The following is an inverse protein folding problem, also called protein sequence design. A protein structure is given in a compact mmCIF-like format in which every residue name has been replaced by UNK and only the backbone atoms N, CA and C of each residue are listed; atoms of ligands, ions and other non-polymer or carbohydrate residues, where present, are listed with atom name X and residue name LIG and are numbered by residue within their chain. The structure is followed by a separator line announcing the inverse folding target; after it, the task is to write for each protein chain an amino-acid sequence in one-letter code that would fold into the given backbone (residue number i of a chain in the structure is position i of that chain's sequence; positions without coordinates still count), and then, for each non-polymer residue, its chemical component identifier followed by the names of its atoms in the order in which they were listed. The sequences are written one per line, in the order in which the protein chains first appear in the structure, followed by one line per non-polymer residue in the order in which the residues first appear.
data_IF_725970782339
#
_entry.id   IF_725970782339
#
_cell.length_a   1.000
_cell.length_b   1.000
_cell.length_c   1.000
_cell.angle_alpha   90.00
_cell.angle_beta   90.00
_cell.angle_gamma   90.00
#
_symmetry.space_group_name_H-M   'P 1'
#
loop_
_entity.id
_entity.type
_entity.pdbx_description
1 polymer ?
#
# COMPACT_ATOMS: atom_id res chain seq x y z
N UNK A 1 -9.16 -6.43 -27.05
CA UNK A 1 -10.45 -5.53 -26.51
C UNK A 1 -9.61 -4.97 -24.92
N UNK A 2 -10.48 -3.91 -24.54
CA UNK A 2 -10.10 -3.04 -23.32
C UNK A 2 -10.56 -4.38 -22.42
N UNK A 3 -9.76 -4.36 -20.73
CA UNK A 3 -9.54 -5.10 -20.12
C UNK A 3 -11.21 -5.03 -19.40
N UNK A 4 -12.17 -4.11 -18.70
CA UNK A 4 -12.74 -3.62 -18.32
C UNK A 4 -14.43 -4.08 -19.35
N UNK A 5 -14.25 -3.74 -20.52
CA UNK A 5 -15.33 -4.51 -21.18
C UNK A 5 -15.26 -5.48 -21.59
N UNK A 6 -14.38 -6.64 -21.14
CA UNK A 6 -14.12 -7.90 -21.08
C UNK A 6 -14.76 -8.41 -20.09
N UNK A 7 -14.34 -7.67 -18.89
CA UNK A 7 -15.10 -8.00 -17.54
C UNK A 7 -16.34 -7.84 -17.21
N UNK A 8 -16.87 -6.76 -18.30
CA UNK A 8 -18.08 -6.27 -18.26
C UNK A 8 -18.97 -7.63 -18.68
N UNK A 9 -18.79 -7.74 -19.96
CA UNK A 9 -19.26 -8.96 -20.92
C UNK A 9 -19.63 -10.24 -19.91
N UNK A 10 -18.21 -10.69 -19.61
CA UNK A 10 -18.24 -11.64 -18.54
C UNK A 10 -19.17 -11.49 -17.51
N UNK A 11 -19.35 -10.51 -16.69
CA UNK A 11 -20.10 -10.85 -16.35
C UNK A 11 -21.46 -10.77 -16.35
N UNK A 12 -22.08 -10.29 -17.85
CA UNK A 12 -23.61 -10.29 -18.16
C UNK A 12 -23.64 -11.23 -18.86
N UNK A 13 -22.88 -12.26 -19.54
CA UNK A 13 -22.99 -13.39 -20.07
C UNK A 13 -21.65 -14.34 -19.43
N UNK A 14 -22.55 -15.41 -18.84
CA UNK A 14 -21.53 -16.35 -17.62
C UNK A 14 -21.22 -17.27 -18.70
N UNK A 15 -21.66 -17.91 -19.88
CA UNK A 15 -21.45 -18.96 -20.94
C UNK A 15 -20.08 -18.25 -21.24
N UNK A 16 -19.81 -17.06 -21.95
CA UNK A 16 -18.40 -17.13 -22.27
C UNK A 16 -17.10 -16.75 -21.50
N UNK A 17 -17.75 -17.00 -19.81
CA UNK A 17 -16.42 -16.68 -19.50
C UNK A 17 -15.42 -17.46 -19.26
N UNK A 18 -14.81 -18.85 -19.82
CA UNK A 18 -14.55 -19.94 -20.16
C UNK A 18 -13.32 -19.30 -21.44
N UNK A 19 -14.02 -18.85 -22.30
CA UNK A 19 -13.40 -18.15 -23.30
C UNK A 19 -12.61 -16.73 -23.12
N UNK A 20 -13.32 -16.21 -22.55
CA UNK A 20 -12.86 -14.80 -21.43
C UNK A 20 -11.16 -14.89 -20.47
N UNK A 21 -11.17 -16.01 -19.74
CA UNK A 21 -10.17 -16.51 -18.99
C UNK A 21 -9.17 -17.62 -20.02
N UNK A 22 -9.36 -17.95 -21.12
CA UNK A 22 -8.56 -18.47 -22.14
C UNK A 22 -7.78 -17.71 -22.65
N UNK A 23 -8.12 -16.47 -23.08
CA UNK A 23 -7.65 -15.59 -23.27
C UNK A 23 -6.28 -14.61 -23.28
N UNK A 24 -5.97 -14.02 -23.72
CA UNK A 24 -4.32 -13.46 -23.02
C UNK A 24 -4.96 -12.25 -22.62
N UNK A 25 -4.54 -11.33 -21.28
CA UNK A 25 -5.05 -10.29 -20.75
C UNK A 25 -3.79 -9.42 -20.47
N UNK A 26 -4.17 -8.07 -21.06
CA UNK A 26 -3.14 -6.78 -20.50
C UNK A 26 -3.49 -5.77 -19.93
N UNK A 27 -3.26 -5.43 -18.70
CA UNK A 27 -3.60 -4.73 -18.02
C UNK A 27 -2.54 -3.36 -17.32
N UNK A 28 -2.70 -2.35 -17.75
CA UNK A 28 -2.06 -1.22 -17.90
C UNK A 28 -1.27 -0.71 -16.67
N UNK A 29 -2.76 -0.62 -15.63
CA UNK A 29 -2.20 0.03 -13.94
C UNK A 29 -3.89 -1.04 -13.27
N UNK A 30 -2.73 -1.78 -12.15
CA UNK A 30 -3.91 -2.56 -11.07
C UNK A 30 -3.57 -1.93 -9.71
N UNK A 31 -4.78 -1.21 -8.98
CA UNK A 31 -4.57 -0.38 -7.98
C UNK A 31 -5.22 -1.18 -6.94
N UNK A 32 -4.85 -2.43 -6.16
CA UNK A 32 -5.64 -3.40 -5.36
C UNK A 32 -5.79 -2.68 -3.56
N UNK A 33 -6.93 -2.88 -3.21
CA UNK A 33 -7.03 -2.26 -1.34
C UNK A 33 -7.84 -3.14 -1.05
N UNK A 34 -8.01 -2.76 0.19
CA UNK A 34 -9.08 -3.66 1.08
C UNK A 34 -10.72 -3.77 0.30
N UNK A 35 -10.80 -2.65 0.23
CA UNK A 35 -12.11 -2.41 -0.23
C UNK A 35 -12.50 -1.78 -1.41
N UNK A 36 -11.60 -1.24 -2.33
CA UNK A 36 -11.60 -0.85 -3.59
C UNK A 36 -10.51 -1.41 -4.37
N UNK A 37 -10.47 -1.83 -5.76
CA UNK A 37 -9.65 -1.71 -6.76
C UNK A 37 -9.59 -1.13 -7.71
N UNK A 38 -8.62 -1.29 -8.76
CA UNK A 38 -9.26 -0.11 -9.87
C UNK A 38 -8.17 -1.25 -11.10
N UNK A 39 -9.08 -0.64 -12.26
CA UNK A 39 -8.09 -1.92 -13.20
C UNK A 39 -8.12 -0.85 -14.17
N UNK A 40 -7.05 -0.13 -14.81
CA UNK A 40 -6.60 0.67 -15.69
C UNK A 40 -7.58 2.27 -15.54
N UNK A 41 -8.39 2.69 -15.79
CA UNK A 41 -9.13 3.85 -15.60
C UNK A 41 -10.36 3.50 -14.76
N UNK A 42 -10.50 2.13 -14.20
CA UNK A 42 -12.04 1.77 -14.23
C UNK A 42 -11.72 1.41 -12.53
N UNK A 43 -12.78 2.10 -11.82
CA UNK A 43 -12.54 2.45 -9.98
C UNK A 43 -13.50 1.32 -9.80
N UNK A 44 -13.26 0.07 -8.65
CA UNK A 44 -14.34 -0.33 -8.23
C UNK A 44 -14.42 -0.52 -6.70
N UNK A 45 -15.33 0.16 -6.18
CA UNK A 45 -15.53 0.63 -4.80
C UNK A 45 -16.56 -0.07 -3.94
N UNK A 46 -16.03 -0.65 -3.09
CA UNK A 46 -17.23 -1.23 -2.21
C UNK A 46 -17.73 -0.45 -0.75
N UNK A 47 -18.74 -0.06 -0.10
CA UNK A 47 -19.15 0.26 1.06
C UNK A 47 -20.54 -0.25 1.39
N UNK A 48 -20.49 0.05 3.15
CA UNK A 48 -21.40 -0.41 3.71
C UNK A 48 -22.68 0.87 3.76
N UNK A 49 -23.40 0.86 3.68
CA UNK A 49 -24.55 1.89 3.58
C UNK A 49 -25.53 1.70 4.76
N UNK A 50 -25.40 2.37 6.02
CA UNK A 50 -26.32 1.95 7.11
C UNK A 50 -27.30 2.84 7.10
N UNK A 51 -28.69 2.28 6.88
CA UNK A 51 -30.33 3.38 7.00
C UNK A 51 -30.61 2.73 8.54
N UNK A 52 -30.55 3.91 9.76
CA UNK A 52 -31.08 3.42 10.96
C UNK A 52 -31.66 4.78 11.28
N UNK A 53 -33.24 4.24 12.27
CA UNK A 53 -34.07 4.81 12.03
C UNK A 53 -33.94 5.32 13.28
N UNK A 54 -34.00 7.50 12.97
CA UNK A 54 -33.12 8.31 14.22
C UNK A 54 -34.88 8.46 15.20
N UNK A 55 -34.27 8.57 16.27
CA UNK A 55 -35.21 8.54 17.66
C UNK A 55 -35.38 10.12 17.22
N UNK A 56 -36.72 10.97 17.12
CA UNK A 56 -37.22 11.97 17.44
C UNK A 56 -37.44 11.87 18.94
N UNK A 57 -36.80 12.36 19.74
CA UNK A 57 -37.19 12.04 21.31
C UNK A 57 -37.77 13.46 21.70
N UNK A 58 -39.95 13.68 21.48
CA UNK A 58 -40.05 14.84 22.16
C UNK A 58 -39.32 14.65 23.28
N UNK A 59 -38.43 15.61 24.43
CA UNK A 59 -38.44 16.10 25.78
C UNK A 59 -39.70 16.79 26.19
N UNK A 60 -40.96 15.69 26.24
CA UNK A 60 -41.77 16.02 27.59
C UNK A 60 -42.22 15.27 28.37
N UNK A 61 -41.42 15.45 29.61
CA UNK A 61 -42.43 14.88 30.87
C UNK A 61 -41.92 16.09 31.73
N UNK A 62 -43.22 16.29 32.91
CA UNK A 62 -42.64 17.67 33.93
C UNK A 62 -42.01 16.64 35.01
N UNK A 63 -40.59 17.42 34.78
CA UNK A 63 -39.73 17.63 35.71
C UNK A 63 -39.52 18.86 36.34
N UNK A 64 -40.45 18.82 37.50
CA UNK A 64 -40.80 19.93 38.24
C UNK A 64 -39.36 20.33 38.89
N UNK A 65 -37.81 20.29 38.64
CA UNK A 65 -36.59 20.37 39.14
C UNK A 65 -36.61 22.02 39.69
N UNK A 66 -37.09 22.46 40.74
CA UNK A 66 -36.32 23.79 41.70
C UNK A 66 -35.53 23.55 41.92
N UNK A 67 -34.43 24.80 40.40
CA UNK A 67 -33.41 24.90 40.74
C UNK A 67 -33.14 26.77 40.73
N UNK A 68 -33.17 27.21 41.62
CA UNK A 68 -32.99 29.03 41.65
C UNK A 68 -31.71 28.85 40.24
N UNK A 69 -32.04 30.13 40.16
CA UNK A 69 -30.72 30.81 38.98
C UNK A 69 -30.38 30.05 37.87
N UNK A 70 -31.03 30.48 36.66
CA UNK A 70 -30.73 30.80 35.38
C UNK A 70 -31.65 30.41 34.21
N UNK A 71 -32.04 30.72 33.53
CA UNK A 71 -32.84 30.29 32.15
C UNK A 71 -32.08 29.52 31.18
N UNK A 72 -31.42 28.75 31.25
CA UNK A 72 -31.30 27.85 30.12
C UNK A 72 -32.64 27.98 28.94
N UNK A 73 -32.31 28.32 27.52
CA UNK A 73 -33.72 28.18 26.48
C UNK A 73 -33.50 27.00 26.79
N UNK A 74 -35.13 26.66 26.74
CA UNK A 74 -35.44 25.44 26.57
C UNK A 74 -35.39 25.35 25.15
N UNK A 75 -34.15 24.82 24.08
CA UNK A 75 -33.64 24.29 22.70
C UNK A 75 -34.50 22.87 22.92
N UNK A 76 -34.53 22.16 21.91
CA UNK A 76 -35.17 20.95 21.66
C UNK A 76 -33.44 20.41 21.50
N UNK A 77 -33.06 19.69 22.40
CA UNK A 77 -31.69 19.26 22.07
C UNK A 77 -32.14 18.28 21.55
N UNK A 78 -31.78 17.78 20.28
CA UNK A 78 -32.02 16.87 19.37
C UNK A 78 -30.89 15.43 19.81
N UNK A 79 -31.21 14.82 20.20
CA UNK A 79 -30.44 13.40 20.74
C UNK A 79 -29.49 13.48 19.36
N UNK A 80 -28.27 13.46 18.70
CA UNK A 80 -27.72 12.98 18.09
C UNK A 80 -28.41 11.55 17.55
N UNK A 81 -29.52 11.37 16.57
CA UNK A 81 -29.74 10.45 15.51
C UNK A 81 -28.80 9.59 15.34
N UNK A 82 -28.65 8.48 15.15
CA UNK A 82 -27.01 7.37 14.55
C UNK A 82 -27.40 7.96 13.32
N UNK A 83 -25.70 8.63 12.87
CA UNK A 83 -26.35 9.30 11.08
C UNK A 83 -26.08 7.80 10.44
N UNK A 84 -27.02 8.26 9.55
CA UNK A 84 -27.17 7.60 8.20
C UNK A 84 -26.04 8.01 7.23
N UNK A 85 -25.20 7.14 7.04
CA UNK A 85 -24.41 7.26 6.42
C UNK A 85 -23.37 5.81 5.26
N UNK A 86 -22.24 5.91 4.86
CA UNK A 86 -21.86 4.97 4.39
C UNK A 86 -20.20 4.86 5.05
N UNK A 87 -19.65 3.74 5.12
CA UNK A 87 -18.76 3.06 5.57
C UNK A 87 -17.79 2.03 4.94
N UNK A 88 -16.65 2.64 5.20
CA UNK A 88 -15.77 1.54 4.39
C UNK A 88 -15.27 0.04 5.31
N UNK A 89 -16.53 -0.39 6.09
CA UNK A 89 -15.93 -1.58 7.44
C UNK A 89 -17.15 -2.32 7.46
N UNK A 90 -17.28 -3.78 7.85
CA UNK A 90 -18.60 -4.34 7.88
C UNK A 90 -18.98 -4.51 9.79
N UNK A 91 -19.78 -5.00 9.79
CA UNK A 91 -20.40 -5.25 11.07
C UNK A 91 -20.62 -6.48 11.24
N UNK A 92 -20.56 -6.71 12.80
CA UNK A 92 -20.66 -8.47 13.08
C UNK A 92 -22.43 -8.30 13.41
N UNK A 93 -23.04 -9.43 14.38
CA UNK A 93 -24.01 -9.68 14.38
C UNK A 93 -24.89 -9.24 15.47
N UNK A 94 -24.57 -7.96 16.12
CA UNK A 94 -24.88 -7.20 17.12
C UNK A 94 -24.90 -5.66 16.55
N UNK A 95 -23.87 -5.24 15.08
CA UNK A 95 -23.61 -3.83 14.98
C UNK A 95 -23.02 -3.21 14.92
N UNK A 96 -21.46 -3.78 15.72
CA UNK A 96 -20.19 -3.14 15.65
C UNK A 96 -19.25 -3.85 15.01
N UNK A 97 -17.91 -2.70 15.08
CA UNK A 97 -17.62 -2.81 13.61
C UNK A 97 -16.54 -3.90 13.40
N UNK A 98 -16.53 -4.69 12.58
CA UNK A 98 -15.92 -6.20 12.40
C UNK A 98 -14.11 -6.31 12.64
N UNK A 99 -13.45 -6.83 13.54
CA UNK A 99 -11.87 -6.59 13.82
C UNK A 99 -11.52 -7.18 12.12
N UNK A 100 -10.18 -6.71 11.47
CA UNK A 100 -9.92 -6.91 10.51
C UNK A 100 -9.58 -8.15 10.95
N UNK A 101 -8.93 -9.07 11.91
CA UNK A 101 -8.32 -10.29 12.56
C UNK A 101 -10.06 -11.22 12.81
N UNK A 102 -11.13 -10.85 12.95
CA UNK A 102 -12.50 -11.54 12.83
C UNK A 102 -12.35 -11.65 11.30
N UNK A 103 -12.60 -11.27 10.62
CA UNK A 103 -12.54 -10.83 8.78
C UNK A 103 -11.61 -11.30 8.04
N UNK A 104 -10.06 -11.93 8.34
CA UNK A 104 -9.36 -13.11 8.23
C UNK A 104 -10.14 -14.18 7.55
N UNK A 105 -10.52 -14.82 5.61
CA UNK A 105 -10.52 -15.91 5.63
C UNK A 105 -9.21 -16.80 5.49
N UNK A 106 -9.13 -18.02 5.40
CA UNK A 106 -8.35 -19.07 4.87
C UNK A 106 -7.75 -18.67 3.50
N UNK A 107 -6.95 -18.66 3.08
CA UNK A 107 -6.25 -17.95 1.79
C UNK A 107 -5.87 -16.62 1.55
N UNK A 108 -6.47 -15.49 2.45
CA UNK A 108 -6.66 -14.11 2.26
C UNK A 108 -5.07 -13.82 2.37
N UNK A 109 -4.65 -12.84 1.82
CA UNK A 109 -2.87 -12.12 1.98
C UNK A 109 -2.73 -11.14 2.52
N UNK A 110 -2.41 -11.08 4.10
CA UNK A 110 -2.04 -10.20 4.90
C UNK A 110 -0.90 -9.11 4.26
N UNK A 111 -1.20 -8.21 4.00
CA UNK A 111 -0.77 -6.79 3.65
C UNK A 111 0.21 -6.18 4.50
N UNK A 112 -0.41 -6.31 5.91
CA UNK A 112 0.16 -5.44 7.11
C UNK A 112 0.02 -6.36 8.61
N UNK A 113 0.97 -5.75 8.85
CA UNK A 113 1.17 -6.43 10.64
C UNK A 113 0.58 -6.01 11.06
N UNK A 114 -0.56 -6.64 12.61
CA UNK A 114 -1.64 -6.44 12.94
C UNK A 114 -1.05 -5.55 14.09
N UNK A 115 0.11 -5.94 14.59
CA UNK A 115 0.82 -4.58 15.21
C UNK A 115 0.60 -3.04 14.98
N UNK A 116 0.47 -2.78 13.89
CA UNK A 116 0.51 -1.64 12.90
C UNK A 116 -0.86 -1.34 12.97
N UNK A 117 -2.07 -2.05 12.77
CA UNK A 117 -3.47 -1.89 13.08
C UNK A 117 -3.99 -1.11 14.35
N UNK A 118 -3.13 -1.81 15.75
CA UNK A 118 -3.74 -1.02 16.53
C UNK A 118 -2.55 0.33 17.13
N UNK A 119 -2.36 1.07 15.41
CA UNK A 119 -1.55 2.33 15.90
C UNK A 119 -2.29 3.37 14.95
N UNK A 120 -3.41 2.90 13.98
CA UNK A 120 -4.29 3.70 13.66
C UNK A 120 -6.07 3.56 14.23
N UNK A 121 -5.51 3.55 15.87
CA UNK A 121 -6.79 3.64 16.15
C UNK A 121 -6.50 4.97 17.24
N UNK A 122 -5.33 5.65 16.69
CA UNK A 122 -4.70 7.34 17.41
C UNK A 122 -5.76 7.84 16.22
N UNK A 123 -6.70 7.85 15.73
CA UNK A 123 -7.53 9.25 14.91
C UNK A 123 -8.33 9.28 15.33
N UNK A 124 -8.44 10.38 16.16
CA UNK A 124 -9.85 10.67 17.26
C UNK A 124 -10.85 11.50 16.14
N UNK A 125 -11.06 10.89 15.04
CA UNK A 125 -11.98 11.32 14.22
C UNK A 125 -12.94 10.30 13.30
N UNK A 126 -13.12 9.00 14.19
CA UNK A 126 -13.83 8.47 13.91
C UNK A 126 -14.65 8.29 15.30
N UNK A 127 -14.49 8.84 16.71
CA UNK A 127 -15.55 9.24 17.35
C UNK A 127 -17.02 9.98 16.75
N UNK A 128 -16.96 9.13 15.27
CA UNK A 128 -18.98 9.14 16.11
C UNK A 128 -19.49 8.84 17.10
N UNK A 129 -19.65 9.24 17.94
CA UNK A 129 -19.97 8.53 19.46
C UNK A 129 -20.98 7.41 19.03
N UNK A 130 -20.60 6.19 19.18
CA UNK A 130 -21.11 4.50 18.61
C UNK A 130 -21.60 3.90 20.14
N UNK A 131 -22.75 5.11 20.59
CA UNK A 131 -23.97 4.63 21.57
C UNK A 131 -24.39 3.34 20.99
N UNK A 132 -24.68 2.51 20.18
CA UNK A 132 -25.34 1.35 20.26
C UNK A 132 -25.29 1.18 21.58
N UNK A 133 -26.17 1.81 22.48
CA UNK A 133 -26.80 1.50 24.06
C UNK A 133 -28.15 0.77 23.47
N UNK A 134 -27.55 -0.84 23.89
CA UNK A 134 -28.31 -2.02 24.19
C UNK A 134 -29.43 -1.68 25.30
N UNK A 135 -30.27 -1.93 24.60
CA UNK A 135 -31.55 -2.73 25.09
C UNK A 135 -33.29 -1.58 24.27
N UNK A 136 -32.47 -0.80 23.43
CA UNK A 136 -33.73 0.15 22.82
C UNK A 136 -33.77 0.26 21.41
N UNK A 137 -32.59 0.00 20.94
CA UNK A 137 -32.00 0.22 19.37
C UNK A 137 -33.19 -0.10 18.38
N UNK A 138 -33.92 0.21 17.81
CA UNK A 138 -34.61 -0.02 16.36
C UNK A 138 -33.42 -0.43 15.37
N UNK A 139 -34.00 -1.83 14.64
CA UNK A 139 -33.33 -2.40 14.00
C UNK A 139 -32.64 -1.93 12.73
N UNK A 140 -31.07 -1.16 12.13
CA UNK A 140 -30.83 -0.65 11.40
C UNK A 140 -30.56 -1.20 10.18
N UNK A 141 -31.28 -1.04 9.33
CA UNK A 141 -30.79 -1.72 7.46
C UNK A 141 -29.84 -1.41 7.02
N UNK A 142 -28.60 -2.26 6.87
CA UNK A 142 -27.50 -2.36 6.10
C UNK A 142 -27.55 -3.04 4.52
N UNK A 143 -27.25 -2.60 3.79
CA UNK A 143 -26.94 -2.37 2.16
C UNK A 143 -25.13 -2.60 2.10
N UNK A 144 -25.22 -3.55 0.62
CA UNK A 144 -23.56 -3.09 0.34
C UNK A 144 -23.99 -2.48 -0.76
N UNK A 145 -23.05 -1.55 -1.23
CA UNK A 145 -22.86 -1.00 -2.19
C UNK A 145 -21.94 -0.61 -3.01
N UNK A 146 -22.12 -1.38 -4.40
CA UNK A 146 -20.78 -1.43 -5.41
C UNK A 146 -21.17 -0.04 -6.44
N UNK A 147 -19.68 0.47 -6.53
CA UNK A 147 -19.89 1.30 -7.09
C UNK A 147 -18.56 1.15 -7.94
N UNK A 148 -19.35 1.17 -9.59
CA UNK A 148 -18.00 0.95 -10.56
C UNK A 148 -18.37 1.84 -11.78
N UNK A 149 -17.38 2.89 -12.45
CA UNK A 149 -17.57 4.10 -13.14
C UNK A 149 -18.97 4.86 -13.18
N UNK A 150 -18.84 5.32 -11.30
CA UNK A 150 -20.01 6.14 -11.11
C UNK A 150 -21.34 5.27 -11.52
N UNK A 151 -21.46 4.02 -11.53
CA UNK A 151 -22.51 3.09 -11.32
C UNK A 151 -22.59 2.49 -10.19
N UNK A 152 -24.09 3.20 -9.74
CA UNK A 152 -24.38 2.49 -8.39
C UNK A 152 -24.96 1.02 -8.10
N UNK A 153 -24.63 -0.56 -7.45
CA UNK A 153 -25.41 -1.66 -7.40
C UNK A 153 -25.64 -1.24 -6.08
N UNK A 154 -26.74 -2.09 -5.70
CA UNK A 154 -27.21 -2.29 -4.10
C UNK A 154 -27.51 -3.85 -4.03
N UNK A 155 -27.09 -4.46 -2.53
CA UNK A 155 -26.87 -5.52 -2.24
C UNK A 155 -27.73 -5.59 -0.85
N UNK A 156 -28.57 -6.66 -0.46
CA UNK A 156 -28.28 -7.43 0.88
C UNK A 156 -27.17 -7.39 1.41
N UNK A 157 -27.51 -6.73 2.69
CA UNK A 157 -25.75 -6.77 3.70
C UNK A 157 -26.30 -8.38 4.64
N UNK A 158 -27.84 -8.94 4.33
CA UNK A 158 -27.90 -10.28 5.74
C UNK A 158 -27.30 -11.22 5.02
N UNK A 159 -27.04 -11.88 3.65
CA UNK A 159 -26.49 -12.45 2.70
C UNK A 159 -25.25 -12.71 2.64
N UNK A 160 -24.29 -11.91 2.57
CA UNK A 160 -22.71 -11.10 2.20
C UNK A 160 -22.58 -10.22 2.93
N UNK A 161 -21.36 -10.06 3.25
CA UNK A 161 -20.13 -8.85 3.85
C UNK A 161 -19.48 -8.83 2.49
N UNK A 162 -19.05 -7.49 2.81
CA UNK A 162 -18.46 -6.47 1.79
C UNK A 162 -17.10 -6.99 1.81
N UNK A 163 -16.64 -7.71 2.57
CA UNK A 163 -15.24 -8.68 2.15
C UNK A 163 -15.73 -9.69 1.33
N UNK A 164 -16.31 -10.45 1.50
CA UNK A 164 -17.14 -11.86 1.17
C UNK A 164 -17.29 -10.93 -0.70
N UNK A 165 -17.84 -10.23 -0.60
CA UNK A 165 -18.25 -9.25 -2.32
C UNK A 165 -16.79 -9.01 -3.00
N UNK A 166 -16.13 -8.67 -1.97
CA UNK A 166 -14.51 -8.43 -2.79
C UNK A 166 -14.07 -9.41 -3.35
N UNK A 167 -13.97 -9.96 -2.39
CA UNK A 167 -13.59 -12.05 -2.91
C UNK A 167 -13.86 -12.58 -3.94
N UNK A 168 -15.48 -12.55 -3.67
CA UNK A 168 -16.00 -13.04 -5.33
C UNK A 168 -15.70 -11.97 -6.81
N UNK A 169 -15.74 -10.89 -6.78
CA UNK A 169 -15.41 -9.93 -7.67
C UNK A 169 -13.90 -10.11 -8.41
N UNK A 170 -13.27 -10.03 -7.17
CA UNK A 170 -11.68 -10.93 -7.78
C UNK A 170 -11.63 -11.63 -8.37
N UNK A 171 -12.08 -12.78 -7.63
CA UNK A 171 -12.44 -14.45 -8.17
C UNK A 171 -12.99 -14.10 -9.60
N UNK A 172 -14.23 -13.47 -10.04
CA UNK A 172 -14.53 -13.44 -11.22
C UNK A 172 -13.15 -12.58 -12.08
N UNK A 173 -13.32 -11.71 -11.69
CA UNK A 173 -12.20 -11.17 -13.01
C UNK A 173 -11.11 -11.67 -13.32
N UNK A 174 -10.59 -12.42 -11.92
CA UNK A 174 -8.88 -12.35 -12.10
C UNK A 174 -8.98 -14.43 -11.91
N UNK A 175 -9.53 -15.04 -11.04
CA UNK A 175 -9.72 -16.24 -10.65
C UNK A 175 -9.61 -17.21 -11.84
N UNK A 176 -9.03 -18.35 -11.79
CA UNK A 176 -9.08 -19.61 -12.86
C UNK A 176 -8.87 -19.05 -14.29
N UNK A 177 -7.50 -17.89 -14.23
CA UNK A 177 -7.43 -17.92 -15.37
C UNK A 177 -6.50 -18.40 -15.90
N UNK A 178 -6.33 -19.31 -17.31
CA UNK A 178 -5.03 -20.27 -17.77
C UNK A 178 -4.80 -19.39 -18.95
N UNK A 179 -5.04 -18.62 -19.40
CA UNK A 179 -4.03 -17.56 -20.64
C UNK A 179 -3.18 -16.81 -19.61
N UNK A 180 -2.09 -16.36 -20.68
CA UNK A 180 -1.30 -15.89 -19.98
C UNK A 180 -1.96 -14.42 -19.62
N UNK A 181 -0.93 -13.51 -18.81
CA UNK A 181 -1.56 -12.09 -18.34
C UNK A 181 -0.49 -10.85 -17.98
N UNK A 182 -0.60 -10.01 -18.48
CA UNK A 182 0.62 -9.36 -17.86
C UNK A 182 0.13 -8.03 -17.63
N UNK A 183 0.44 -7.30 -16.36
CA UNK A 183 0.09 -6.29 -15.71
C UNK A 183 1.70 -5.42 -16.00
N UNK A 184 1.65 -4.24 -16.78
CA UNK A 184 2.35 -3.37 -16.71
C UNK A 184 2.95 -2.35 -15.38
N UNK A 185 1.67 -1.84 -14.08
CA UNK A 185 1.98 -1.57 -13.15
C UNK A 185 0.90 -2.13 -11.97
N UNK A 186 1.53 -2.82 -10.80
CA UNK A 186 0.52 -3.08 -9.63
C UNK A 186 1.18 -2.64 -8.35
N UNK A 187 0.04 -2.26 -7.79
CA UNK A 187 0.19 -1.15 -6.93
C UNK A 187 -0.79 -2.22 -5.55
N UNK A 188 -0.31 -1.84 -4.30
CA UNK A 188 -0.64 -2.73 -3.34
C UNK A 188 -0.57 -2.14 -2.03
N UNK A 189 -2.20 -1.67 -1.44
CA UNK A 189 -2.41 -1.19 -0.20
C UNK A 189 -2.16 -1.63 0.94
N UNK A 190 -3.00 -1.80 2.04
CA UNK A 190 -2.96 -2.23 3.45
C UNK A 190 -3.97 -2.82 3.54
N UNK A 191 -4.05 -3.48 5.16
CA UNK A 191 -4.84 -4.65 5.41
C UNK A 191 -5.06 -5.52 4.93
N UNK A 192 -5.73 -6.51 3.99
CA UNK A 192 -6.15 -8.02 3.53
C UNK A 192 -6.20 -8.04 2.39
N UNK A 193 -5.79 -8.32 1.30
CA UNK A 193 -6.17 -8.94 0.07
C UNK A 193 -6.47 -9.99 -0.53
N UNK A 194 -7.79 -9.88 -0.87
CA UNK A 194 -8.65 -11.19 -0.64
C UNK A 194 -8.29 -11.63 -2.54
N UNK A 195 -7.26 -12.04 -2.46
CA UNK A 195 -6.28 -12.49 -4.07
C UNK A 195 -7.38 -14.20 -4.33
N UNK A 196 -7.86 -14.34 -5.70
CA UNK A 196 -7.97 -15.11 -6.11
C UNK A 196 -6.84 -16.53 -6.05
N UNK A 197 -7.47 -17.84 -5.45
CA UNK A 197 -6.76 -19.02 -5.15
C UNK A 197 -6.30 -19.57 -6.23
N UNK A 198 -6.59 -19.84 -7.60
CA UNK A 198 -6.48 -20.55 -8.57
C UNK A 198 -6.57 -19.95 -9.95
N UNK A 199 -5.99 -20.06 -10.61
CA UNK A 199 -5.27 -19.57 -12.11
C UNK A 199 -3.75 -19.64 -11.94
N UNK A 200 -3.18 -18.97 -13.20
CA UNK A 200 -1.94 -18.35 -13.66
C UNK A 200 -2.00 -16.92 -12.90
N UNK A 201 -0.39 -16.77 -12.45
CA UNK A 201 -0.31 -15.70 -11.37
C UNK A 201 0.90 -14.21 -12.77
N UNK A 202 -0.24 -13.24 -12.48
CA UNK A 202 0.55 -12.57 -13.93
C UNK A 202 1.91 -12.06 -13.99
N UNK A 203 2.13 -11.93 -15.12
CA UNK A 203 3.45 -11.41 -15.20
C UNK A 203 3.37 -9.98 -14.64
N UNK A 204 4.34 -9.01 -13.74
CA UNK A 204 3.92 -7.87 -13.68
C UNK A 204 5.44 -7.38 -13.63
N UNK A 205 5.71 -6.13 -14.55
CA UNK A 205 6.68 -5.27 -14.81
C UNK A 205 6.90 -4.25 -13.61
N UNK A 206 6.17 -3.25 -13.15
CA UNK A 206 6.77 -2.67 -12.17
C UNK A 206 5.74 -3.15 -11.01
N UNK A 207 5.77 -2.97 -9.79
CA UNK A 207 5.39 -3.14 -8.83
C UNK A 207 5.95 -2.08 -7.68
N UNK A 208 4.47 -1.67 -6.62
CA UNK A 208 4.72 -0.82 -5.82
C UNK A 208 3.72 -0.87 -4.49
N UNK A 209 4.87 -1.14 -3.81
CA UNK A 209 3.88 -1.71 -2.27
C UNK A 209 3.76 -0.47 -1.30
N UNK A 210 3.75 0.66 -1.67
CA UNK A 210 3.78 1.63 -0.84
C UNK A 210 4.81 1.47 0.33
N UNK A 211 4.10 1.11 1.69
CA UNK A 211 4.85 1.09 2.99
C UNK A 211 5.65 -0.09 2.82
N UNK A 212 6.73 -0.17 3.29
CA UNK A 212 7.61 -1.12 3.42
C UNK A 212 7.21 -2.20 4.59
N UNK A 213 6.65 -3.75 4.14
CA UNK A 213 6.52 -4.37 5.50
C UNK A 213 6.76 -5.98 4.92
N UNK A 214 7.92 -6.60 6.09
CA UNK A 214 8.29 -8.17 5.32
C UNK A 214 7.06 -9.34 5.26
N UNK A 215 5.89 -8.93 6.02
CA UNK A 215 4.48 -9.88 5.58
C UNK A 215 4.41 -9.01 4.03
N UNK A 216 4.04 -7.97 3.84
CA UNK A 216 3.62 -7.78 2.37
C UNK A 216 4.15 -7.90 1.25
N UNK A 217 5.73 -7.91 1.50
CA UNK A 217 6.69 -8.48 0.53
C UNK A 217 6.51 -10.08 0.06
N UNK A 218 6.41 -10.75 1.43
CA UNK A 218 5.26 -12.54 1.20
C UNK A 218 4.39 -12.34 0.63
N UNK A 219 3.13 -11.50 0.84
CA UNK A 219 1.97 -11.41 0.21
C UNK A 219 2.44 -11.52 -1.61
N UNK A 220 2.76 -10.34 -1.71
CA UNK A 220 3.27 -9.87 -2.92
C UNK A 220 3.54 -11.23 -3.71
N UNK A 221 5.00 -11.82 -3.38
CA UNK A 221 5.58 -12.35 -3.73
C UNK A 221 4.22 -14.01 -3.66
N UNK A 222 3.58 -14.29 -3.24
CA UNK A 222 2.66 -15.25 -3.36
C UNK A 222 1.60 -15.11 -4.90
N UNK A 223 1.55 -13.53 -5.17
CA UNK A 223 0.50 -13.17 -5.94
C UNK A 223 0.95 -12.88 -6.94
N UNK A 224 2.35 -13.22 -7.45
CA UNK A 224 2.57 -12.54 -8.59
C UNK A 224 3.84 -13.51 -9.10
N UNK A 225 3.69 -13.81 -10.69
CA UNK A 225 4.61 -14.54 -11.14
C UNK A 225 6.06 -14.18 -11.69
N UNK A 226 6.97 -15.15 -10.92
CA UNK A 226 8.41 -14.41 -10.94
C UNK A 226 9.24 -15.37 -12.07
N UNK A 227 8.45 -15.57 -13.47
CA UNK A 227 8.89 -16.20 -14.46
C UNK A 227 9.76 -15.19 -15.04
N UNK A 228 9.16 -13.88 -15.21
CA UNK A 228 10.21 -12.99 -15.69
C UNK A 228 10.28 -11.37 -14.51
N UNK A 229 11.69 -11.07 -14.59
CA UNK A 229 11.97 -9.99 -13.74
C UNK A 229 11.30 -8.94 -13.73
N UNK A 230 10.99 -8.07 -12.64
CA UNK A 230 10.70 -7.25 -12.16
C UNK A 230 11.71 -6.05 -12.73
N UNK A 231 10.91 -4.95 -13.36
CA UNK A 231 11.33 -3.92 -14.34
C UNK A 231 11.91 -3.20 -13.05
N UNK A 232 10.97 -2.86 -12.43
CA UNK A 232 10.92 -2.28 -10.65
C UNK A 232 10.19 -2.30 -9.64
N UNK A 233 10.59 -2.84 -8.69
CA UNK A 233 10.24 -2.95 -7.15
C UNK A 233 10.39 -1.41 -6.53
N UNK A 234 9.09 -0.91 -6.13
CA UNK A 234 8.99 0.57 -5.35
C UNK A 234 8.23 0.49 -3.68
N UNK A 235 9.04 0.83 -2.81
CA UNK A 235 8.95 0.89 -1.40
C UNK A 235 9.23 2.24 -1.03
N UNK A 236 8.75 2.08 0.53
CA UNK A 236 8.96 3.70 1.14
C UNK A 236 9.11 2.78 2.49
N UNK A 237 9.72 3.47 3.33
CA UNK A 237 9.76 2.74 4.75
C UNK A 237 8.84 3.73 5.81
N UNK A 238 8.11 3.15 6.31
CA UNK A 238 7.38 3.95 7.46
C UNK A 238 8.05 4.70 8.80
N UNK A 239 7.13 5.25 9.20
CA UNK A 239 7.56 6.17 10.26
C UNK A 239 8.82 5.37 11.44
N UNK A 240 7.95 4.50 11.93
CA UNK A 240 9.03 3.81 12.64
C UNK A 240 10.30 2.92 12.07
N UNK A 241 11.43 2.33 12.58
CA UNK A 241 12.33 1.71 11.88
C UNK A 241 12.43 0.26 11.50
N UNK A 242 11.98 0.00 10.79
CA UNK A 242 12.07 -1.98 10.13
C UNK A 242 13.27 -2.16 9.97
N UNK A 243 13.97 -3.02 10.43
CA UNK A 243 15.01 -3.50 10.04
C UNK A 243 14.55 -4.35 8.49
N UNK A 244 15.54 -3.71 7.54
CA UNK A 244 15.02 -4.84 5.88
C UNK A 244 15.91 -5.72 6.00
N UNK A 245 14.90 -6.83 5.52
CA UNK A 245 15.81 -8.43 5.62
C UNK A 245 15.45 -8.58 4.10
N UNK A 246 16.68 -9.22 3.59
CA UNK A 246 16.44 -9.80 2.55
C UNK A 246 15.28 -10.58 1.95
N UNK A 247 14.78 -10.08 0.54
CA UNK A 247 13.81 -10.95 0.29
C UNK A 247 13.69 -11.60 -1.41
N UNK A 248 13.44 -12.46 -1.73
CA UNK A 248 13.60 -13.07 -3.28
C UNK A 248 13.25 -12.02 -4.27
N UNK A 249 11.97 -11.44 -3.70
CA UNK A 249 11.78 -10.26 -5.05
C UNK A 249 12.84 -8.78 -4.78
N UNK A 250 13.84 -9.18 -4.15
CA UNK A 250 14.95 -8.08 -4.39
C UNK A 250 15.85 -8.54 -5.50
N UNK A 251 16.50 -9.78 -5.66
CA UNK A 251 16.81 -10.52 -6.24
C UNK A 251 16.34 -10.57 -7.86
N UNK A 252 15.07 -10.76 -8.03
CA UNK A 252 14.42 -10.78 -9.34
C UNK A 252 14.00 -9.08 -9.70
N UNK A 253 14.24 -8.15 -8.70
CA UNK A 253 14.34 -6.67 -9.62
C UNK A 253 15.29 -6.42 -10.39
N UNK A 254 14.81 -5.99 -11.14
CA UNK A 254 16.18 -4.86 -11.85
C UNK A 254 16.84 -3.41 -11.67
N UNK A 255 15.91 -3.06 -10.84
CA UNK A 255 15.85 -1.69 -10.04
C UNK A 255 14.50 -1.35 -8.87
N UNK A 256 15.42 -1.56 -7.94
CA UNK A 256 14.54 -1.33 -6.44
C UNK A 256 14.94 0.34 -5.79
N UNK A 257 13.69 0.20 -6.04
CA UNK A 257 13.33 1.86 -5.68
C UNK A 257 12.95 1.83 -4.05
N UNK A 258 13.04 2.62 -3.27
CA UNK A 258 13.30 2.83 -1.83
C UNK A 258 13.24 4.13 -1.31
N UNK A 259 12.24 4.72 -0.81
CA UNK A 259 11.92 6.10 -0.54
C UNK A 259 11.90 6.47 1.29
N UNK A 260 12.03 7.58 1.40
CA UNK A 260 11.49 7.86 2.48
C UNK A 260 12.60 7.04 4.31
N UNK A 261 13.75 6.61 3.64
CA UNK A 261 14.85 5.94 4.52
C UNK A 261 15.31 6.12 5.91
N UNK A 262 15.48 5.99 6.81
CA UNK A 262 15.76 6.89 7.85
C UNK A 262 17.73 6.26 7.79
N UNK A 263 18.32 7.71 7.90
CA UNK A 263 19.80 7.54 8.06
C UNK A 263 19.98 6.39 8.97
N UNK A 264 20.29 6.05 10.37
CA UNK A 264 20.13 5.12 10.67
C UNK A 264 19.89 3.81 10.41
N UNK A 265 19.17 3.68 9.56
CA UNK A 265 18.38 2.14 9.11
C UNK A 265 19.11 1.22 7.24
N UNK A 266 20.07 2.78 7.04
CA UNK A 266 20.39 2.83 5.64
C UNK A 266 21.93 1.34 4.83
N UNK A 267 22.45 1.17 6.05
CA UNK A 267 23.22 0.07 6.21
C UNK A 267 22.65 -1.19 5.75
N UNK A 268 21.66 -1.51 6.46
CA UNK A 268 21.07 -2.50 6.36
C UNK A 268 20.70 -2.76 4.88
N UNK A 269 20.46 -1.86 4.03
CA UNK A 269 20.34 -1.96 2.58
C UNK A 269 21.29 -2.59 1.46
N UNK A 270 22.30 -1.87 2.59
CA UNK A 270 24.07 -3.23 1.72
C UNK A 270 23.35 -4.70 1.67
N UNK A 271 22.56 -4.94 2.37
CA UNK A 271 22.74 -6.60 2.45
C UNK A 271 22.16 -6.91 1.36
N UNK A 272 21.26 -5.99 0.43
CA UNK A 272 20.64 -6.20 -0.50
C UNK A 272 21.02 -6.93 -1.76
N UNK A 273 21.07 -7.63 -2.26
CA UNK A 273 21.62 -8.04 -3.78
C UNK A 273 21.14 -7.57 -5.22
N UNK A 274 20.62 -6.65 -5.15
CA UNK A 274 19.87 -6.39 -6.38
C UNK A 274 21.12 -4.84 -6.85
N UNK A 275 21.23 -4.68 -8.16
CA UNK A 275 22.23 -4.12 -9.07
C UNK A 275 22.07 -2.77 -8.57
N UNK A 276 20.90 -2.58 -8.98
CA UNK A 276 20.55 -0.81 -9.26
C UNK A 276 19.27 -0.63 -8.53
N UNK A 277 19.66 0.04 -7.80
CA UNK A 277 19.38 0.64 -6.29
C UNK A 277 19.18 2.59 -6.13
N UNK A 278 17.71 2.86 -5.93
CA UNK A 278 17.66 4.20 -6.12
C UNK A 278 16.67 4.49 -4.89
N UNK A 279 17.77 5.30 -3.96
CA UNK A 279 17.13 5.67 -2.45
C UNK A 279 17.00 7.21 -2.68
N UNK A 280 15.86 7.20 -1.89
CA UNK A 280 15.34 8.96 -1.10
C UNK A 280 15.54 8.80 0.21
N UNK A 281 16.77 9.41 1.18
CA UNK A 281 16.55 9.44 2.71
C UNK A 281 15.64 10.66 3.13
N UNK A 282 15.19 10.37 4.10
CA UNK A 282 14.37 11.11 4.71
C UNK A 282 15.16 12.61 5.39
N UNK A 283 16.19 12.43 5.79
CA UNK A 283 16.70 13.70 6.47
C UNK A 283 17.81 13.64 5.99
N UNK A 284 18.46 14.91 5.55
CA UNK A 284 20.14 15.32 5.24
C UNK A 284 20.80 14.12 5.70
N UNK A 285 22.26 13.92 4.65
CA UNK A 285 23.14 13.15 4.89
C UNK A 285 24.03 14.15 4.84
N UNK A 286 25.64 13.38 5.60
CA UNK A 286 27.04 14.26 5.27
C UNK A 286 27.38 12.95 4.37
N UNK A 287 28.26 13.43 3.06
CA UNK A 287 28.79 12.81 2.13
C UNK A 287 29.75 11.95 2.20
N UNK A 288 30.73 13.05 3.19
CA UNK A 288 32.05 12.21 4.31
C UNK A 288 31.58 11.13 4.65
N UNK A 289 30.01 10.81 5.63
CA UNK A 289 30.17 9.94 6.61
C UNK A 289 29.23 8.93 5.43
N UNK A 290 28.42 9.12 4.11
CA UNK A 290 28.22 8.44 3.53
C UNK A 290 29.62 7.61 2.90
N UNK A 291 30.44 8.20 2.47
CA UNK A 291 31.75 7.47 2.19
C UNK A 291 32.24 6.41 2.91
N UNK A 292 32.40 6.66 4.44
CA UNK A 292 32.82 5.99 5.22
C UNK A 292 31.88 4.69 5.67
N UNK A 293 30.76 4.68 5.73
CA UNK A 293 29.87 3.94 5.89
C UNK A 293 29.78 2.36 4.65
N UNK A 294 29.59 3.62 3.64
CA UNK A 294 30.39 2.60 2.46
C UNK A 294 31.28 1.82 2.18
N UNK A 295 32.68 2.71 2.27
CA UNK A 295 34.05 2.03 2.58
C UNK A 295 33.90 0.97 3.30
N UNK A 296 33.43 1.03 4.32
CA UNK A 296 33.37 -0.09 5.56
C UNK A 296 33.47 -1.48 5.18
N UNK A 297 33.17 -2.10 4.30
CA UNK A 297 33.07 -3.31 3.49
C UNK A 297 32.90 -3.18 1.85
N UNK A 298 33.82 -4.31 1.45
CA UNK A 298 33.92 -5.26 -0.05
C UNK A 298 32.28 -4.52 -0.58
N UNK A 299 31.89 -4.11 -2.01
CA UNK A 299 30.90 -4.14 -3.00
C UNK A 299 31.16 -4.69 -3.67
N UNK A 300 29.88 -5.66 -4.50
CA UNK A 300 29.85 -6.27 -5.75
C UNK A 300 30.17 -5.19 -7.11
N UNK A 301 30.88 -5.77 -7.98
CA UNK A 301 31.40 -4.71 -8.79
C UNK A 301 29.60 -4.86 -10.35
N UNK A 302 29.46 -3.91 -10.81
CA UNK A 302 28.21 -3.30 -10.97
C UNK A 302 27.42 -3.34 -10.36
N UNK A 303 27.65 -2.95 -8.45
CA UNK A 303 26.62 -2.60 -8.32
C UNK A 303 26.57 -0.54 -8.58
N UNK A 304 24.78 -0.13 -8.43
CA UNK A 304 25.03 0.99 -8.64
C UNK A 304 23.62 1.55 -7.79
N UNK A 305 24.41 2.55 -6.89
CA UNK A 305 23.18 3.35 -6.36
C UNK A 305 22.96 4.71 -6.62
N UNK A 306 21.36 5.07 -6.65
CA UNK A 306 21.65 6.97 -6.22
C UNK A 306 20.48 7.68 -5.45
N UNK A 307 21.29 8.13 -5.34
CA UNK A 307 20.73 9.18 -3.87
C UNK A 307 19.95 10.55 -4.37
N UNK A 308 19.16 10.96 -4.09
CA UNK A 308 18.14 12.34 -4.62
C UNK A 308 18.90 13.40 -3.05
N UNK A 309 19.49 14.24 -3.37
CA UNK A 309 20.02 15.83 -2.68
C UNK A 309 19.10 16.79 -2.99
N UNK A 310 19.16 17.44 -2.09
CA UNK A 310 18.38 18.72 -2.58
C UNK A 310 19.77 19.86 -3.28
N UNK A 311 21.35 19.50 -2.54
CA UNK A 311 22.29 20.24 -2.57
C UNK A 311 23.26 19.64 -3.17
N UNK A 312 24.42 20.37 -3.88
CA UNK A 312 25.48 19.35 -3.85
C UNK A 312 26.78 19.96 -2.83
N UNK A 313 27.41 18.98 -2.65
CA UNK A 313 28.61 19.36 -1.57
C UNK A 313 29.46 19.08 -2.41
N UNK A 314 30.73 20.20 -2.38
CA UNK A 314 32.00 20.21 -2.82
C UNK A 314 33.03 18.96 -2.47
N UNK A 315 32.91 17.42 -3.74
CA UNK A 315 33.32 16.57 -3.42
C UNK A 315 35.28 16.46 -3.19
N UNK A 316 35.37 17.76 -3.55
CA UNK A 316 37.16 17.84 -3.37
C UNK A 316 37.27 18.26 -2.16
N UNK A 317 36.98 18.87 -1.28
CA UNK A 317 37.03 19.03 0.39
C UNK A 317 37.05 17.82 1.26
N UNK A 318 36.69 16.49 0.60
CA UNK A 318 36.43 15.41 1.19
C UNK A 318 37.98 14.42 1.02
N UNK A 319 38.87 14.54 2.65
CA UNK A 319 39.26 13.93 2.66
C UNK A 319 39.65 12.35 3.41
N UNK A 320 39.93 11.25 1.75
CA UNK A 320 39.78 10.34 2.27
C UNK A 320 41.09 9.56 1.99
N UNK A 321 41.54 8.03 2.78
CA UNK A 321 43.04 7.51 2.62
C UNK A 321 43.07 7.08 1.29
N UNK A 322 42.41 6.20 0.74
CA UNK A 322 41.82 5.79 -0.59
C UNK A 322 41.66 6.19 -1.42
N UNK A 323 41.69 7.71 -1.81
CA UNK A 323 41.54 8.82 -2.82
C UNK A 323 42.08 8.60 -4.08
N UNK A 324 41.75 8.23 -5.08
CA UNK A 324 43.34 8.04 -6.33
C UNK A 324 42.52 9.22 -7.07
N UNK A 325 41.25 10.16 -7.23
CA UNK A 325 40.81 10.97 -7.96
C UNK A 325 39.99 12.11 -7.03
N UNK A 326 40.04 13.31 -7.11
CA UNK A 326 39.21 13.92 -6.85
C UNK A 326 38.59 15.09 -8.08
N UNK A 327 37.24 15.65 -7.67
CA UNK A 327 36.90 17.08 -8.36
C UNK A 327 35.87 17.46 -7.55
N UNK A 328 35.27 18.79 -7.79
CA UNK A 328 33.58 19.24 -7.59
C UNK A 328 32.56 18.14 -7.37
N UNK A 329 32.67 17.39 -8.05
CA UNK A 329 30.84 16.59 -8.55
C UNK A 329 31.66 15.37 -8.64
N UNK A 330 32.76 14.89 -8.91
CA UNK A 330 33.61 13.39 -8.65
C UNK A 330 34.13 13.44 -7.75
N UNK A 331 34.10 12.13 -6.46
CA UNK A 331 35.30 11.76 -6.16
C UNK A 331 35.80 10.07 -6.49
N UNK A 332 36.56 9.38 -6.77
CA UNK A 332 37.05 7.99 -7.00
C UNK A 332 37.89 7.56 -5.50
N UNK A 333 36.95 6.85 -5.34
CA UNK A 333 38.02 6.11 -4.35
C UNK A 333 38.46 4.08 -4.97
N UNK A 334 39.63 4.05 -4.10
CA UNK A 334 40.08 2.46 -4.21
C UNK A 334 39.64 1.59 -3.36
N UNK A 335 38.71 0.51 -3.64
CA UNK A 335 38.27 -0.43 -3.17
C UNK A 335 39.24 -1.57 -2.72
N UNK A 336 39.76 -2.06 -1.68
CA UNK A 336 40.34 -3.09 -1.89
C UNK A 336 41.20 -3.03 -3.49
N UNK A 337 41.97 -4.14 -3.54
CA UNK A 337 42.78 -4.07 -4.56
C UNK A 337 41.95 -4.41 -6.22
N UNK A 338 41.07 -4.77 -6.28
CA UNK A 338 40.45 -4.97 -7.72
C UNK A 338 39.15 -3.75 -7.80
N UNK A 339 38.67 -3.60 -7.11
CA UNK A 339 37.56 -2.86 -7.11
C UNK A 339 38.06 -0.78 -6.97
N UNK A 340 37.41 -0.33 -7.53
CA UNK A 340 37.51 1.17 -7.54
C UNK A 340 35.73 1.35 -7.39
N UNK A 341 35.31 2.72 -6.91
CA UNK A 341 34.16 2.99 -6.10
C UNK A 341 33.97 4.88 -6.56
N UNK A 342 33.07 4.79 -7.30
CA UNK A 342 32.79 6.36 -7.82
C UNK A 342 32.15 6.80 -7.48
N UNK A 343 31.86 8.50 -6.54
CA UNK A 343 30.71 8.78 -5.98
C UNK A 343 30.43 10.26 -7.18
N UNK A 344 29.47 10.26 -7.77
CA UNK A 344 29.66 11.18 -8.32
C UNK A 344 27.98 12.43 -8.45
N UNK A 345 27.72 13.52 -8.35
CA UNK A 345 26.47 13.61 -8.39
C UNK A 345 26.10 14.02 -10.01
N UNK A 346 24.95 13.98 -10.66
CA UNK A 346 24.50 13.89 -11.66
C UNK A 346 23.03 14.68 -11.71
N UNK A 347 22.40 15.65 -12.64
CA UNK A 347 21.76 16.58 -12.59
C UNK A 347 20.43 15.14 -13.23
N UNK A 348 19.49 15.33 -12.94
CA UNK A 348 18.01 14.77 -14.10
C UNK A 348 16.62 15.46 -13.24
N UNK A 349 15.89 15.85 -14.24
CA UNK A 349 14.22 17.02 -14.66
C UNK A 349 14.83 18.11 -13.06
N UNK A 350 16.02 18.65 -13.22
CA UNK A 350 16.00 19.45 -12.12
C UNK A 350 16.53 19.21 -10.46
N UNK A 351 16.69 17.83 -10.05
CA UNK A 351 17.05 17.24 -9.05
C UNK A 351 18.90 16.72 -9.08
N UNK A 352 19.26 17.28 -8.26
CA UNK A 352 20.33 16.29 -7.95
C UNK A 352 20.72 14.72 -7.55
N UNK A 353 21.62 14.23 -8.04
CA UNK A 353 21.43 12.89 -7.29
C UNK A 353 23.01 12.54 -7.48
N UNK A 354 23.33 11.98 -5.86
CA UNK A 354 24.21 11.55 -5.51
C UNK A 354 25.16 9.60 -6.29
N UNK A 355 25.59 9.59 -7.04
CA UNK A 355 25.57 8.01 -7.69
C UNK A 355 26.17 7.62 -7.26
N UNK A 356 26.78 6.42 -6.80
CA UNK A 356 27.10 5.41 -6.09
C UNK A 356 27.79 4.20 -6.87
N UNK A 357 28.92 4.29 -7.77
CA UNK A 357 29.26 2.69 -8.40
C UNK A 357 30.36 1.97 -8.61
N UNK A 358 30.64 0.58 -7.96
CA UNK A 358 31.52 -0.16 -8.49
C UNK A 358 32.00 -0.72 -9.39
N UNK A 359 33.06 -0.12 -9.97
CA UNK A 359 34.17 -0.82 -11.04
C UNK A 359 35.06 -1.74 -10.74
N UNK A 360 35.17 -2.95 -11.89
CA UNK A 360 36.26 -3.40 -11.75
C UNK A 360 37.64 -2.42 -11.83
N UNK A 361 39.00 -2.64 -10.78
CA UNK A 361 40.34 -1.81 -11.47
C UNK A 361 40.73 -2.96 -12.39
N UNK A 362 40.19 -2.40 -13.93
CA UNK A 362 41.01 -3.09 -15.04
C UNK A 362 41.77 -1.74 -15.18
#
# INVERSE_FOLDING_TARGET
MEPNFRFNLALKIPSIRRAEKAAPLYIKHLDLHDTRFVVNETEYKIRVFRECQAKTKKFGGDWAVQTKNKPFPVGLYQVPGIPRGEVNYDFDEYGYKINLDESIQPGDKLLTEAANLNWRRGSKVDELEYECQEKNARPCNHYIRLYVSGCKYQFPYTNMKMYQLMRRLLTVLFGNRNGEWTIKNMNFGNNVLRWPRNGWKPIVRNVNIFEYSHVKLNAVHSIIGLSVPLISLKMSFPFLEPTIRNHPLFKTSEHLIVSNIPWRSFTNLFSIQTHKVSLTIRSLFNVEQLIDIWMEKRRPIGVYYSFLTNSKQDLARISHPEVLQKSTDCIKLKMGNEAVVVFRYTMVDSKYYLTIETFSKT
#
